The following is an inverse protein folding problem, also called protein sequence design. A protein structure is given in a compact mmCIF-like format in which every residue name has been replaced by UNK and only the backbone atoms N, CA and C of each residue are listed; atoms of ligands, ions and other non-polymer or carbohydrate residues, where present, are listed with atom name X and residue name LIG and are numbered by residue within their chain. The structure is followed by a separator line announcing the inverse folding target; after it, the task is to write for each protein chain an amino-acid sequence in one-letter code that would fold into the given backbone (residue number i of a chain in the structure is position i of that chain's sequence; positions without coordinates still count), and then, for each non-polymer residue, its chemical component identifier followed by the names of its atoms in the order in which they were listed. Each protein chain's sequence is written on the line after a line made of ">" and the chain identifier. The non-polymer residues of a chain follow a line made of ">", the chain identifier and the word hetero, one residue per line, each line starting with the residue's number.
data_IF_679066271303
#
_entry.id   IF_679066271303
#
_cell.length_a   1.000
_cell.length_b   1.000
_cell.length_c   1.000
_cell.angle_alpha   90.00
_cell.angle_beta   90.00
_cell.angle_gamma   90.00
#
_symmetry.space_group_name_H-M   'P 1'
#
loop_
_entity.id
_entity.type
_entity.pdbx_description
1 polymer ?
#
# COMPACT_ATOMS: atom_id res chain seq x y z
N UNK A 1 -3.13 -9.88 51.77
CA UNK A 1 -4.21 -9.07 50.58
C UNK A 1 -5.51 -9.43 50.02
N UNK A 2 -6.64 -8.34 50.17
CA UNK A 2 -7.82 -9.12 49.66
C UNK A 2 -7.65 -9.26 47.89
N UNK A 3 -7.99 -9.89 47.42
CA UNK A 3 -8.13 -10.22 46.00
C UNK A 3 -8.51 -9.12 45.06
N UNK A 4 -9.56 -8.21 45.67
CA UNK A 4 -10.31 -7.29 44.61
C UNK A 4 -9.60 -6.08 44.88
N UNK A 5 -8.28 -5.52 46.01
CA UNK A 5 -7.32 -4.87 45.75
C UNK A 5 -6.02 -5.00 44.80
N UNK A 6 -5.62 -6.19 44.54
CA UNK A 6 -5.21 -7.09 44.11
C UNK A 6 -5.58 -6.63 42.40
N UNK A 7 -6.90 -7.08 42.02
CA UNK A 7 -7.13 -6.91 41.15
C UNK A 7 -7.80 -5.55 40.02
N UNK A 8 -7.97 -4.50 41.40
CA UNK A 8 -7.84 -3.17 41.10
C UNK A 8 -6.32 -2.43 40.69
N UNK A 9 -5.37 -2.71 41.87
CA UNK A 9 -4.01 -2.14 41.38
C UNK A 9 -3.62 -2.78 40.47
N UNK A 10 -3.56 -4.10 39.56
CA UNK A 10 -3.64 -4.80 38.38
C UNK A 10 -4.00 -3.60 37.51
N UNK A 11 -5.13 -3.54 37.35
CA UNK A 11 -6.04 -2.39 36.29
C UNK A 11 -5.62 -1.30 36.06
N UNK A 12 -5.41 -0.42 37.60
CA UNK A 12 -4.85 0.83 37.36
C UNK A 12 -3.65 0.48 37.05
N UNK A 13 -2.51 -0.31 36.96
CA UNK A 13 -1.28 -0.50 36.42
C UNK A 13 -0.87 -0.69 35.35
N UNK A 14 -1.85 -1.43 34.31
CA UNK A 14 -2.41 -1.58 32.73
C UNK A 14 -2.98 -0.36 31.99
N UNK A 15 -3.94 0.05 33.28
CA UNK A 15 -3.97 1.66 32.41
C UNK A 15 -2.89 2.95 32.29
N UNK A 16 -2.15 3.05 32.76
CA UNK A 16 -1.51 3.63 33.39
C UNK A 16 0.12 3.52 32.38
N UNK A 17 0.67 1.96 31.89
CA UNK A 17 1.54 1.87 31.39
C UNK A 17 0.72 2.04 29.60
N UNK A 18 -0.61 2.02 29.55
CA UNK A 18 -1.16 2.06 28.36
C UNK A 18 -0.89 3.42 27.77
N UNK A 19 -1.39 4.38 29.10
CA UNK A 19 -1.24 5.68 28.65
C UNK A 19 -0.10 6.18 28.10
N UNK A 20 1.29 5.76 28.92
CA UNK A 20 2.56 6.24 28.89
C UNK A 20 3.01 5.69 27.53
N UNK A 21 2.20 5.36 26.67
CA UNK A 21 2.93 4.83 25.80
C UNK A 21 2.08 4.74 24.22
N UNK A 22 0.90 4.84 24.47
CA UNK A 22 -0.04 5.23 22.95
C UNK A 22 -0.30 6.84 23.05
N UNK A 23 0.30 7.24 22.19
CA UNK A 23 -0.51 8.11 21.88
C UNK A 23 -1.32 8.46 20.22
N UNK A 24 -2.63 9.34 20.28
CA UNK A 24 -2.95 9.65 19.00
C UNK A 24 -2.48 11.06 17.89
N UNK A 25 -1.97 10.71 17.03
CA UNK A 25 -1.41 11.59 16.48
C UNK A 25 -2.28 12.25 15.30
N UNK A 26 -2.04 13.70 15.01
CA UNK A 26 -3.14 13.97 13.75
C UNK A 26 -1.23 13.62 12.73
N UNK A 27 -1.40 13.50 11.38
CA UNK A 27 -0.53 13.43 9.92
C UNK A 27 -1.03 14.14 8.71
N UNK A 28 -1.13 14.98 8.48
CA UNK A 28 -1.85 14.89 6.67
C UNK A 28 -3.41 15.19 7.09
N UNK A 29 -3.99 15.56 7.97
CA UNK A 29 -5.52 15.60 8.25
C UNK A 29 -6.08 14.43 8.42
N UNK A 30 -5.33 12.99 9.00
CA UNK A 30 -5.71 11.41 9.06
C UNK A 30 -5.07 11.34 10.60
N UNK A 31 -5.43 10.59 11.23
CA UNK A 31 -5.22 9.83 13.08
C UNK A 31 -4.19 9.21 12.39
N UNK A 32 -2.81 9.00 13.40
CA UNK A 32 -2.08 8.07 13.36
C UNK A 32 -2.22 7.45 15.26
N UNK A 33 -2.05 5.87 15.36
CA UNK A 33 -1.89 5.23 16.70
C UNK A 33 -0.28 5.48 16.77
N UNK A 34 0.37 6.26 17.73
CA UNK A 34 1.39 6.15 17.71
C UNK A 34 1.75 5.23 19.24
N UNK A 35 2.95 4.32 19.26
CA UNK A 35 2.99 3.02 20.34
C UNK A 35 4.83 3.41 20.71
N UNK A 36 4.91 3.93 21.79
CA UNK A 36 6.40 4.32 21.59
C UNK A 36 7.25 4.78 21.12
N UNK A 37 6.49 5.74 20.40
CA UNK A 37 7.02 6.76 19.32
C UNK A 37 6.45 6.37 17.82
N UNK A 38 6.06 5.01 17.85
CA UNK A 38 6.11 4.20 16.45
C UNK A 38 4.54 4.33 15.52
N UNK A 39 5.15 4.92 15.08
CA UNK A 39 3.25 5.50 14.05
C UNK A 39 2.70 3.94 13.26
N UNK A 40 1.55 4.14 13.78
CA UNK A 40 0.76 3.23 13.32
C UNK A 40 -0.80 3.45 12.67
N UNK A 41 -0.70 3.11 11.02
CA UNK A 41 -2.32 3.20 10.87
C UNK A 41 -3.36 2.34 11.27
N UNK A 42 -3.78 2.19 12.32
CA UNK A 42 -5.10 1.40 12.59
C UNK A 42 -6.15 1.35 11.35
N UNK A 43 -6.71 2.58 10.91
CA UNK A 43 -7.94 2.65 9.79
C UNK A 43 -7.78 2.09 8.51
N UNK A 44 -6.24 2.19 8.00
CA UNK A 44 -5.63 1.62 6.82
C UNK A 44 -5.57 -0.12 7.25
N UNK A 45 -5.48 -0.31 8.51
CA UNK A 45 -5.12 -2.13 8.88
C UNK A 45 -6.54 -2.53 8.86
N UNK A 46 -7.44 -2.13 9.51
CA UNK A 46 -8.84 -2.40 9.45
C UNK A 46 -9.54 -2.58 8.64
N UNK A 47 -9.23 -1.28 7.62
CA UNK A 47 -9.99 -1.58 6.16
C UNK A 47 -9.56 -2.70 5.23
N UNK A 48 -8.08 -2.86 5.38
CA UNK A 48 -7.80 -4.21 4.79
C UNK A 48 -8.05 -5.70 5.18
N UNK A 49 -8.25 -5.59 6.50
CA UNK A 49 -8.79 -6.82 7.15
C UNK A 49 -10.09 -6.76 6.90
N UNK A 50 -11.10 -5.94 7.00
CA UNK A 50 -12.12 -5.98 6.31
C UNK A 50 -12.64 -6.25 4.50
N UNK A 51 -11.54 -5.97 3.85
CA UNK A 51 -11.56 -6.31 2.42
C UNK A 51 -11.21 -7.48 2.42
N UNK A 52 -10.19 -7.83 2.94
CA UNK A 52 -9.67 -9.06 2.93
C UNK A 52 -10.56 -10.80 2.98
N UNK A 53 -11.76 -9.97 3.82
CA UNK A 53 -12.84 -11.12 4.48
C UNK A 53 -14.17 -10.88 3.35
N UNK A 54 -14.44 -9.94 2.65
CA UNK A 54 -15.45 -9.48 1.51
C UNK A 54 -14.65 -9.81 0.29
N UNK A 55 -13.68 -9.87 0.00
CA UNK A 55 -13.00 -9.68 -1.99
C UNK A 55 -13.35 -11.00 -2.06
N UNK A 56 -13.82 -11.47 -3.65
CA UNK A 56 -13.58 -12.60 -4.15
C UNK A 56 -13.34 -12.23 -5.14
N UNK A 57 -11.50 -12.88 -5.61
CA UNK A 57 -11.10 -12.59 -6.62
C UNK A 57 -10.63 -13.80 -7.91
N UNK A 58 -11.77 -15.14 -7.65
CA UNK A 58 -11.99 -15.85 -8.65
C UNK A 58 -12.20 -16.01 -9.59
N UNK A 59 -12.45 -14.66 -9.90
CA UNK A 59 -12.70 -14.16 -11.53
C UNK A 59 -11.36 -13.54 -11.93
N UNK A 60 -10.18 -12.69 -10.97
CA UNK A 60 -9.66 -12.52 -11.39
C UNK A 60 -8.28 -13.12 -11.43
N UNK A 61 -7.47 -13.79 -12.31
CA UNK A 61 -6.49 -14.42 -12.17
C UNK A 61 -5.50 -13.51 -12.37
N UNK A 62 -4.51 -13.41 -12.18
CA UNK A 62 -2.64 -13.27 -12.40
C UNK A 62 -2.68 -13.87 -13.81
N UNK A 63 -1.96 -12.28 -15.00
CA UNK A 63 -1.78 -12.86 -15.69
C UNK A 63 -0.44 -13.29 -15.77
N UNK A 64 -0.13 -14.85 -16.56
CA UNK A 64 1.11 -15.35 -16.96
C UNK A 64 2.11 -14.44 -17.69
N UNK A 65 3.66 -14.43 -16.92
CA UNK A 65 4.65 -13.45 -17.59
C UNK A 65 4.76 -14.11 -18.67
N UNK A 66 4.57 -15.23 -19.26
CA UNK A 66 4.72 -15.46 -20.35
C UNK A 66 3.88 -14.95 -21.35
N UNK A 67 2.63 -14.30 -21.06
CA UNK A 67 1.94 -14.40 -22.51
C UNK A 67 2.24 -13.30 -23.14
N UNK A 68 1.67 -12.84 -24.22
CA UNK A 68 1.85 -12.08 -25.13
C UNK A 68 1.42 -10.51 -24.89
N UNK A 69 0.37 -10.61 -24.08
CA UNK A 69 -0.62 -9.47 -23.22
C UNK A 69 0.97 -8.86 -22.54
N UNK A 70 1.28 -9.96 -21.87
CA UNK A 70 2.34 -9.14 -20.73
C UNK A 70 3.22 -8.16 -21.48
N UNK A 71 3.86 -8.47 -22.61
CA UNK A 71 4.85 -8.17 -23.32
C UNK A 71 4.61 -6.57 -23.81
N UNK A 72 3.50 -6.73 -24.46
CA UNK A 72 2.86 -5.73 -25.24
C UNK A 72 2.54 -4.49 -23.95
N UNK A 73 1.98 -4.98 -22.67
CA UNK A 73 2.32 -3.85 -21.58
C UNK A 73 3.55 -3.29 -21.12
N UNK A 74 4.87 -4.25 -21.09
CA UNK A 74 5.82 -3.96 -20.55
C UNK A 74 6.52 -3.13 -21.72
N UNK A 75 6.29 -2.99 -22.54
CA UNK A 75 6.51 -2.55 -23.76
C UNK A 75 5.85 -1.16 -23.48
N UNK A 76 4.57 -0.96 -23.69
CA UNK A 76 3.99 0.59 -23.35
C UNK A 76 4.88 1.17 -22.36
N UNK A 77 5.00 0.35 -20.71
CA UNK A 77 5.16 0.92 -19.65
C UNK A 77 6.61 1.39 -19.93
N UNK A 78 7.93 0.69 -20.22
CA UNK A 78 8.89 1.01 -21.12
C UNK A 78 9.11 2.39 -22.14
N UNK A 79 8.07 2.29 -22.82
CA UNK A 79 8.17 3.59 -23.75
C UNK A 79 7.34 4.70 -23.08
N UNK A 80 6.60 4.39 -21.95
CA UNK A 80 5.82 5.39 -21.22
C UNK A 80 7.01 6.46 -20.00
N UNK A 81 7.60 7.69 -20.29
CA UNK A 81 8.69 7.73 -19.59
C UNK A 81 8.86 8.14 -18.09
N UNK A 82 8.11 7.01 -17.66
CA UNK A 82 8.54 6.63 -16.05
C UNK A 82 10.35 6.85 -16.11
N UNK A 83 10.94 7.26 -14.66
CA UNK A 83 12.39 7.58 -14.33
C UNK A 83 12.28 5.63 -14.61
N UNK A 84 14.06 5.03 -15.60
CA UNK A 84 14.55 3.77 -15.36
C UNK A 84 13.23 2.55 -15.70
N UNK A 85 12.26 3.01 -16.95
CA UNK A 85 11.43 2.65 -17.37
C UNK A 85 12.15 1.61 -18.41
N UNK A 86 12.92 1.73 -19.06
CA UNK A 86 13.68 0.80 -19.78
C UNK A 86 14.32 -0.48 -19.20
N UNK A 87 14.18 -0.64 -17.36
CA UNK A 87 15.12 -1.89 -16.96
C UNK A 87 13.69 -2.27 -16.18
N UNK A 88 12.61 -2.09 -16.58
CA UNK A 88 10.85 -1.98 -15.95
C UNK A 88 10.57 -3.98 -16.26
N UNK A 89 10.70 -4.57 -15.23
CA UNK A 89 10.37 -5.87 -15.26
C UNK A 89 8.95 -6.30 -14.23
N UNK A 90 7.77 -6.96 -15.18
CA UNK A 90 6.87 -7.51 -14.37
C UNK A 90 7.25 -8.53 -12.91
N UNK A 91 6.17 -7.59 -12.66
CA UNK A 91 6.31 -8.32 -10.86
C UNK A 91 5.06 -9.62 -10.81
N UNK A 92 3.78 -8.56 -10.76
CA UNK A 92 2.04 -9.43 -11.10
C UNK A 92 1.63 -8.26 -11.84
N UNK A 93 0.87 -9.06 -12.80
CA UNK A 93 -0.61 -8.56 -13.71
C UNK A 93 -1.83 -9.14 -13.21
N UNK A 94 -2.65 -8.14 -13.07
CA UNK A 94 -4.38 -8.56 -13.58
C UNK A 94 -4.92 -7.52 -14.38
N UNK A 95 -5.95 -8.55 -15.09
CA UNK A 95 -6.67 -7.72 -16.39
C UNK A 95 -8.13 -7.77 -16.02
N UNK A 96 -9.01 -6.66 -16.02
CA UNK A 96 -10.85 -7.23 -16.19
C UNK A 96 -11.63 -6.34 -17.63
N UNK A 97 -11.35 -7.07 -18.37
CA UNK A 97 -12.28 -6.68 -19.40
C UNK A 97 -10.80 -5.43 -20.12
N UNK A 98 -11.51 -3.80 -20.17
CA UNK A 98 -10.41 -3.21 -20.77
C UNK A 98 -9.44 -2.60 -19.63
N UNK A 99 -9.42 -3.07 -18.56
CA UNK A 99 -8.35 -2.46 -17.30
C UNK A 99 -7.29 -3.51 -17.11
N UNK A 100 -6.36 -3.06 -16.77
CA UNK A 100 -5.16 -3.34 -16.25
C UNK A 100 -4.47 -2.96 -14.69
N UNK A 101 -4.22 -3.68 -14.36
CA UNK A 101 -2.75 -3.14 -13.11
C UNK A 101 -1.61 -4.30 -13.34
N UNK A 102 -0.40 -3.49 -13.41
CA UNK A 102 0.95 -4.30 -13.46
C UNK A 102 1.25 -3.41 -12.45
N UNK A 103 2.46 -4.46 -11.80
CA UNK A 103 3.13 -4.11 -10.68
C UNK A 103 4.42 -4.29 -11.62
N UNK A 104 5.00 -3.61 -12.13
CA UNK A 104 6.51 -3.31 -12.37
C UNK A 104 7.29 -3.25 -11.33
N UNK A 105 8.63 -3.94 -11.20
CA UNK A 105 10.52 -3.58 -10.83
C UNK A 105 11.05 -3.10 -11.52
N UNK A 106 11.66 -2.12 -11.11
CA UNK A 106 13.22 -1.28 -11.83
C UNK A 106 14.24 -2.09 -11.20
N UNK A 107 15.40 -1.75 -11.57
CA UNK A 107 16.73 -2.11 -11.15
C UNK A 107 17.36 -0.67 -9.78
N UNK A 108 16.60 0.28 -10.16
CA UNK A 108 17.47 1.55 -9.39
C UNK A 108 16.65 1.97 -8.77
N UNK A 109 14.86 1.79 -8.87
CA UNK A 109 13.79 2.20 -8.28
C UNK A 109 12.81 1.44 -7.91
N UNK A 110 11.97 1.91 -6.49
CA UNK A 110 11.38 1.51 -5.92
C UNK A 110 10.41 0.63 -6.70
N UNK A 111 9.66 -0.37 -6.70
CA UNK A 111 8.72 -0.91 -7.78
C UNK A 111 7.51 0.17 -7.95
N UNK A 112 6.90 0.21 -9.30
CA UNK A 112 5.65 1.05 -9.23
C UNK A 112 4.25 -0.58 -9.46
N UNK A 113 3.31 0.41 -8.99
CA UNK A 113 2.03 -0.22 -9.65
C UNK A 113 1.57 0.87 -10.55
N UNK A 114 1.33 0.14 -12.18
CA UNK A 114 0.96 1.09 -12.95
C UNK A 114 -0.42 0.46 -13.34
N UNK A 115 -1.77 1.32 -13.69
CA UNK A 115 -2.56 1.31 -14.19
C UNK A 115 -3.02 1.02 -15.70
N UNK A 116 -3.39 0.61 -16.68
CA UNK A 116 -3.24 0.26 -17.87
C UNK A 116 -4.98 0.31 -18.55
N UNK A 117 -5.64 0.79 -19.52
CA UNK A 117 -6.19 0.84 -20.05
C UNK A 117 -6.39 0.57 -21.36
N UNK A 118 -7.21 -0.30 -22.09
CA UNK A 118 -7.15 -0.65 -23.63
C UNK A 118 -8.28 0.54 -24.14
N UNK A 119 -7.55 1.51 -25.07
CA UNK A 119 -8.42 2.53 -25.50
C UNK A 119 -8.17 2.50 -27.37
N UNK A 120 -9.29 2.42 -28.30
CA UNK A 120 -9.08 2.35 -29.58
C UNK A 120 -8.04 1.55 -29.96
N UNK A 121 -8.33 0.08 -29.20
CA UNK A 121 -7.73 -1.49 -29.46
C UNK A 121 -6.07 -1.09 -28.85
N UNK A 122 -5.36 -0.06 -28.21
CA UNK A 122 -4.32 -0.30 -27.87
C UNK A 122 -3.95 0.45 -26.27
N UNK A 123 -3.09 -0.50 -25.51
CA UNK A 123 -3.22 -0.26 -24.47
C UNK A 123 -2.53 1.33 -23.94
N UNK A 124 -2.48 1.54 -22.97
CA UNK A 124 -1.96 2.45 -22.33
C UNK A 124 -2.10 2.94 -21.29
N UNK A 125 -0.99 3.71 -20.51
CA UNK A 125 -0.55 3.92 -19.13
C UNK A 125 -2.31 4.69 -18.74
N UNK A 126 -2.85 4.72 -17.70
CA UNK A 126 -2.97 6.20 -17.24
C UNK A 126 -1.93 7.00 -15.96
N UNK A 127 -1.52 7.82 -16.59
CA UNK A 127 -0.44 8.36 -15.86
C UNK A 127 -0.65 9.07 -14.42
N UNK A 128 -2.02 9.51 -14.04
CA UNK A 128 -2.73 9.89 -13.10
C UNK A 128 -2.30 8.95 -11.86
N UNK A 129 -3.01 7.49 -12.70
CA UNK A 129 -2.92 6.32 -11.34
C UNK A 129 -1.30 5.30 -11.71
N UNK A 130 -0.52 6.04 -11.14
CA UNK A 130 0.44 5.33 -11.43
C UNK A 130 0.87 5.86 -9.93
N UNK A 131 1.52 4.78 -8.75
CA UNK A 131 1.70 4.58 -7.83
C UNK A 131 3.63 4.37 -7.37
N UNK A 132 4.22 5.11 -7.03
CA UNK A 132 5.61 4.60 -7.08
C UNK A 132 6.14 5.18 -5.54
N UNK A 133 6.99 4.76 -4.52
CA UNK A 133 7.68 4.70 -3.65
C UNK A 133 7.38 4.24 -2.25
N UNK A 134 7.47 5.11 -0.90
CA UNK A 134 6.46 4.99 0.18
C UNK A 134 5.54 5.12 0.62
N UNK A 135 4.87 4.80 1.50
CA UNK A 135 3.75 4.89 2.15
C UNK A 135 3.64 5.38 2.93
N UNK A 136 4.83 4.98 4.13
CA UNK A 136 5.10 5.43 5.50
C UNK A 136 4.06 6.38 6.08
N UNK A 137 3.47 6.69 6.96
CA UNK A 137 3.42 5.57 8.23
C UNK A 137 2.32 4.66 7.64
N UNK A 138 1.83 5.30 6.62
CA UNK A 138 0.70 4.73 6.35
C UNK A 138 0.59 3.01 5.67
N UNK A 139 -0.50 2.19 6.42
CA UNK A 139 -0.92 0.66 5.35
C UNK A 139 -0.89 1.10 4.17
N UNK A 140 -0.06 0.61 2.87
CA UNK A 140 0.94 0.11 1.77
C UNK A 140 -0.87 0.18 0.79
N UNK A 141 -0.84 -0.90 1.37
CA UNK A 141 -2.47 -1.80 0.78
C UNK A 141 -3.09 -0.47 1.02
N UNK A 142 -3.81 0.01 1.59
CA UNK A 142 -4.92 0.84 1.71
C UNK A 142 -4.71 1.95 0.90
N UNK A 143 -3.75 2.72 1.28
CA UNK A 143 -3.41 3.74 0.96
C UNK A 143 -3.08 3.66 -0.78
N UNK A 144 -2.11 2.73 -1.26
CA UNK A 144 -2.32 2.92 -2.49
C UNK A 144 -3.26 2.69 -3.65
N UNK A 145 -4.53 1.88 -2.85
CA UNK A 145 -5.75 1.55 -3.70
C UNK A 145 -6.77 2.67 -3.32
N UNK A 146 -6.39 3.24 -2.26
CA UNK A 146 -7.13 4.23 -2.22
C UNK A 146 -7.31 5.83 -3.03
N UNK A 147 -5.39 5.59 -3.61
CA UNK A 147 -4.80 6.55 -4.25
C UNK A 147 -5.33 6.44 -5.81
N UNK A 148 -5.21 4.87 -6.06
CA UNK A 148 -5.48 4.43 -7.42
C UNK A 148 -6.58 4.76 -8.00
N UNK A 149 -7.83 4.53 -6.27
CA UNK A 149 -8.91 4.96 -7.18
C UNK A 149 -9.53 6.35 -7.55
N UNK A 150 -8.79 7.17 -6.71
CA UNK A 150 -9.02 8.81 -6.75
C UNK A 150 -8.72 9.03 -7.77
N UNK A 151 -7.67 8.39 -8.42
CA UNK A 151 -7.10 8.85 -9.84
C UNK A 151 -7.82 8.56 -10.91
N UNK A 152 -7.79 7.19 -10.79
CA UNK A 152 -8.48 6.07 -12.01
C UNK A 152 -9.99 5.87 -11.42
N UNK A 153 -11.28 6.92 -11.17
CA UNK A 153 -12.75 6.71 -10.78
C UNK A 153 -13.28 5.26 -11.48
N UNK A 154 -13.28 5.23 -12.57
CA UNK A 154 -13.27 4.45 -13.45
C UNK A 154 -12.66 2.77 -14.02
N UNK A 155 -11.65 2.67 -12.65
CA UNK A 155 -11.03 1.21 -12.44
C UNK A 155 -11.63 0.67 -12.27
N UNK A 156 -12.05 -0.67 -12.46
CA UNK A 156 -13.17 -1.79 -11.50
C UNK A 156 -12.21 -1.79 -10.32
N UNK A 157 -13.25 -2.00 -9.33
CA UNK A 157 -13.32 -2.08 -7.85
C UNK A 157 -12.65 -3.13 -7.78
N UNK A 158 -12.80 -4.18 -8.49
CA UNK A 158 -12.72 -6.04 -8.60
C UNK A 158 -10.96 -5.73 -8.73
N UNK A 159 -10.91 -5.37 -10.09
CA UNK A 159 -8.73 -5.09 -9.80
C UNK A 159 -8.41 -4.24 -8.74
N UNK A 160 -8.55 -3.42 -8.54
CA UNK A 160 -8.16 -2.62 -7.12
C UNK A 160 -8.09 -3.48 -5.73
N UNK A 161 -9.04 -4.26 -5.68
CA UNK A 161 -9.50 -5.35 -4.23
C UNK A 161 -9.04 -6.12 -4.39
N UNK A 162 -8.17 -6.77 -5.79
CA UNK A 162 -7.62 -8.09 -5.60
C UNK A 162 -6.16 -8.21 -5.92
N UNK A 163 -5.85 -6.87 -6.64
CA UNK A 163 -3.81 -7.12 -7.04
C UNK A 163 -3.61 -7.02 -5.35
N UNK A 164 -2.41 -7.37 -5.50
CA UNK A 164 -1.39 -7.89 -4.04
C UNK A 164 -0.49 -6.67 -3.78
N UNK A 165 -0.95 -5.93 -2.65
CA UNK A 165 0.44 -4.27 -2.19
C UNK A 165 1.03 -4.94 -1.27
N UNK A 166 2.41 -5.21 -1.32
CA UNK A 166 3.09 -5.88 -0.66
C UNK A 166 4.07 -4.63 0.06
N UNK A 167 3.44 -5.16 1.58
CA UNK A 167 4.05 -3.69 2.63
C UNK A 167 5.65 -3.27 2.93
N UNK A 168 6.28 -4.70 1.88
CA UNK A 168 7.89 -4.98 2.26
C UNK A 168 8.00 -3.99 1.07
N UNK A 169 7.30 -3.80 0.50
CA UNK A 169 7.56 -2.97 -0.94
C UNK A 169 7.70 -1.50 -1.21
N UNK A 170 6.33 -1.48 -0.28
CA UNK A 170 5.76 0.08 -0.36
C UNK A 170 5.82 0.75 1.31
N UNK A 171 5.68 -0.04 2.31
CA UNK A 171 6.56 0.55 3.75
C UNK A 171 7.70 1.19 3.93
N UNK A 172 8.68 0.44 3.56
CA UNK A 172 9.79 1.37 4.14
C UNK A 172 10.09 2.46 3.00
N UNK A 173 10.07 3.97 4.17
CA UNK A 173 10.97 4.99 3.56
C UNK A 173 12.36 5.39 3.25
N UNK A 174 12.70 6.00 2.78
CA UNK A 174 13.83 6.67 2.50
C UNK A 174 14.39 6.56 4.24
N UNK A 175 15.36 5.47 4.56
CA UNK A 175 14.87 5.02 6.36
C UNK A 175 14.97 3.88 6.08
N UNK A 176 14.05 2.87 5.97
CA UNK A 176 14.74 1.75 5.49
C UNK A 176 13.71 0.79 6.51
N UNK A 177 13.11 1.68 7.04
CA UNK A 177 12.35 1.09 8.68
C UNK A 177 10.30 1.12 9.00
N UNK A 178 10.31 0.15 8.31
CA UNK A 178 8.77 0.29 9.22
C UNK A 178 9.31 0.32 10.59
N UNK A 179 8.75 0.35 11.35
CA UNK A 179 8.65 1.48 12.56
C UNK A 179 10.03 2.37 12.78
N UNK A 180 9.93 3.64 12.45
CA UNK A 180 10.60 4.37 12.71
C UNK A 180 11.11 4.44 14.23
N UNK A 181 12.42 4.27 14.99
CA UNK A 181 12.83 4.73 16.18
C UNK A 181 12.96 6.34 16.49
N UNK A 182 12.32 6.78 17.70
CA UNK A 182 11.60 7.82 18.18
C UNK A 182 13.52 8.89 18.63
N UNK A 183 14.56 8.68 17.69
CA UNK A 183 15.29 9.47 17.77
C UNK A 183 16.25 10.34 16.61
N UNK A 184 15.27 10.60 15.97
CA UNK A 184 16.11 11.75 15.01
C UNK A 184 15.01 12.80 14.90
N UNK A 185 15.27 12.97 16.50
CA UNK A 185 14.65 14.82 15.97
C UNK A 185 14.82 15.74 17.15
N UNK A 186 16.12 15.71 17.66
CA UNK A 186 16.30 16.55 18.59
C UNK A 186 18.04 16.93 18.06
N UNK A 187 17.52 18.25 17.51
CA UNK A 187 18.36 19.28 17.65
C UNK A 187 18.27 20.71 17.19
N UNK A 188 18.65 21.93 17.87
CA UNK A 188 17.61 23.06 18.13
C UNK A 188 17.27 23.99 16.62
#
# INVERSE_FOLDING_TARGET
>A
MKRHVAAILVLLTTAVVIDSHVDWESLDGRRVLTVSGQPFDVEGWAAEQALLWRRDCSALKPLPMDKPTVNTWLQVIQQHSLPDSESARGLQMRQLGDWGVAEVAFEKLKPALVVLRLQEGQWRVQDQAVWSGSTAPWNSAHFVRRYLRQQAPQLPQALLQCIDIDPQRYGPGPGGLGPVPASVTRQP
#
